data_IF_492732349056
#
_entry.id   IF_492732349056
#
_cell.length_a   1.000
_cell.length_b   1.000
_cell.length_c   1.000
_cell.angle_alpha   90.00
_cell.angle_beta   90.00
_cell.angle_gamma   90.00
#
_symmetry.space_group_name_H-M   'P 1'
#
loop_
_entity.id
_entity.type
_entity.pdbx_description
1 polymer ?
#
# COMPACT_ATOMS: atom_id res chain seq x y z
N UNK A 1 11.04 -9.59 -17.84
CA UNK A 1 10.52 -8.68 -16.97
C UNK A 1 10.25 -9.55 -15.34
N UNK A 2 10.65 -8.99 -14.26
CA UNK A 2 10.40 -9.48 -12.76
C UNK A 2 9.19 -9.38 -12.67
N UNK A 3 8.34 -10.30 -11.86
CA UNK A 3 6.75 -10.44 -11.85
C UNK A 3 7.02 -9.43 -10.39
N UNK A 4 5.50 -8.55 -10.45
CA UNK A 4 5.32 -7.30 -9.19
C UNK A 4 5.53 -8.23 -7.95
N UNK A 5 5.91 -7.33 -7.17
CA UNK A 5 5.20 -7.42 -5.39
C UNK A 5 4.44 -6.66 -5.27
N UNK A 6 3.01 -7.12 -4.95
CA UNK A 6 1.46 -6.56 -4.32
C UNK A 6 1.47 -6.65 -2.84
N UNK A 7 2.09 -5.12 -2.16
CA UNK A 7 1.74 -5.17 -0.42
C UNK A 7 0.57 -5.15 -0.47
N UNK A 8 -0.16 -5.82 0.28
CA UNK A 8 -1.97 -6.18 0.51
C UNK A 8 -1.91 -5.92 2.07
N UNK A 9 -2.66 -5.10 1.88
CA UNK A 9 -2.99 -4.58 4.03
C UNK A 9 -4.26 -3.46 3.72
N UNK A 10 -5.25 -3.40 4.93
CA UNK A 10 -6.14 -2.21 5.09
C UNK A 10 -5.47 -1.03 5.38
N UNK A 11 -5.98 0.47 4.45
CA UNK A 11 -5.79 1.60 5.08
C UNK A 11 -5.27 1.46 6.09
N UNK A 12 -4.10 3.01 6.63
CA UNK A 12 -3.57 2.48 7.51
C UNK A 12 -2.74 1.39 8.67
N UNK A 13 -1.99 0.70 7.66
CA UNK A 13 -1.24 -0.51 8.02
C UNK A 13 -0.09 -0.94 7.64
N UNK A 14 0.49 0.34 7.34
CA UNK A 14 1.75 0.50 7.34
C UNK A 14 2.41 0.26 5.80
N UNK A 15 1.52 0.40 4.85
CA UNK A 15 1.74 0.20 3.43
C UNK A 15 2.71 1.01 2.62
N UNK A 16 2.32 2.66 3.31
CA UNK A 16 3.44 3.68 2.40
C UNK A 16 4.81 3.09 3.58
N UNK A 17 4.88 3.10 4.10
CA UNK A 17 6.69 2.60 4.94
C UNK A 17 7.25 2.15 4.55
N UNK A 18 6.32 0.49 4.56
CA UNK A 18 7.13 -0.60 4.49
C UNK A 18 7.58 -0.77 2.80
N UNK A 19 6.39 -0.40 1.23
CA UNK A 19 5.97 -0.47 0.63
C UNK A 19 6.98 0.86 0.02
N UNK A 20 7.59 1.68 0.71
CA UNK A 20 8.22 2.46 0.21
C UNK A 20 9.72 2.19 0.61
N UNK A 21 10.30 1.65 1.88
CA UNK A 21 11.13 0.80 1.76
C UNK A 21 11.77 -0.47 1.19
N UNK A 22 10.87 -1.37 0.18
CA UNK A 22 10.41 -2.26 -0.43
C UNK A 22 11.08 -1.81 -1.59
N UNK A 23 10.74 -0.80 -2.04
CA UNK A 23 10.57 0.33 -2.93
C UNK A 23 12.17 1.01 -3.33
N UNK A 24 13.23 0.94 -2.17
CA UNK A 24 14.32 1.23 -2.96
C UNK A 24 15.65 0.45 -3.08
N UNK A 25 14.99 -0.96 -2.62
CA UNK A 25 16.21 -1.69 -3.15
C UNK A 25 16.34 -1.96 -4.12
N UNK A 26 17.66 -1.55 -4.73
CA UNK A 26 18.27 -1.61 -5.99
C UNK A 26 17.75 -1.84 -7.29
N UNK A 27 17.02 -3.21 -7.40
CA UNK A 27 16.34 -3.97 -8.15
C UNK A 27 14.95 -3.89 -8.37
N UNK A 28 14.35 -3.12 -7.01
CA UNK A 28 12.81 -2.88 -7.44
C UNK A 28 12.36 -1.75 -7.45
N UNK A 29 11.49 -0.83 -7.89
CA UNK A 29 10.47 0.44 -7.97
C UNK A 29 9.36 0.49 -7.13
N UNK A 30 9.25 1.03 -5.88
CA UNK A 30 8.25 1.54 -5.25
C UNK A 30 7.51 2.35 -5.87
N UNK A 31 6.39 2.37 -6.47
CA UNK A 31 5.44 2.69 -7.00
C UNK A 31 4.45 3.76 -5.88
N UNK A 32 3.56 5.18 -6.06
CA UNK A 32 2.56 5.22 -5.59
C UNK A 32 1.28 4.60 -5.59
N UNK A 33 0.41 4.88 -4.79
CA UNK A 33 -1.11 4.56 -4.79
C UNK A 33 -1.27 4.80 -6.50
N UNK A 34 -1.24 3.19 -6.99
CA UNK A 34 -2.00 3.73 -8.37
C UNK A 34 -3.41 3.01 -8.33
N UNK A 35 -3.65 2.09 -7.70
CA UNK A 35 -5.30 1.76 -7.61
C UNK A 35 -5.41 1.00 -8.82
N UNK A 36 -4.54 0.70 -9.73
CA UNK A 36 -4.86 0.20 -11.01
C UNK A 36 -6.41 -1.23 -11.52
N UNK A 37 -5.72 -2.08 -10.23
CA UNK A 37 -7.32 -2.94 -10.37
C UNK A 37 -8.80 -2.50 -10.17
N UNK A 38 -9.16 -1.29 -9.71
CA UNK A 38 -10.62 -0.95 -9.37
C UNK A 38 -11.00 -0.70 -10.67
N UNK A 39 -11.53 -1.63 -11.63
CA UNK A 39 -11.82 -2.18 -13.17
C UNK A 39 -11.25 -2.81 -14.26
N UNK A 40 -11.69 -2.73 -15.24
CA UNK A 40 -10.75 -3.47 -16.36
C UNK A 40 -10.25 -2.73 -17.32
N UNK A 41 -10.66 -1.44 -17.17
CA UNK A 41 -9.89 -0.64 -17.94
C UNK A 41 -9.32 0.57 -17.27
N UNK A 42 -8.75 1.61 -17.69
CA UNK A 42 -8.31 2.56 -16.80
C UNK A 42 -9.17 3.48 -16.80
N UNK A 43 -9.80 3.54 -17.35
CA UNK A 43 -11.62 4.26 -17.34
C UNK A 43 -12.10 3.97 -16.14
N UNK A 44 -12.48 2.85 -16.47
CA UNK A 44 -12.97 2.38 -14.58
C UNK A 44 -12.61 2.51 -13.97
N UNK A 45 -11.06 2.62 -13.57
CA UNK A 45 -10.46 2.72 -12.74
C UNK A 45 -10.54 4.62 -11.88
N UNK A 46 -10.42 5.14 -13.21
CA UNK A 46 -10.03 6.84 -12.90
C UNK A 46 -11.84 7.38 -12.17
N UNK A 47 -12.29 6.54 -12.83
CA UNK A 47 -14.01 7.19 -12.65
C UNK A 47 -14.38 6.94 -11.10
N UNK A 48 -13.60 5.82 -11.38
CA UNK A 48 -14.79 5.03 -9.62
C UNK A 48 -13.65 5.50 -8.53
N UNK A 49 -12.87 6.06 -8.98
CA UNK A 49 -11.60 6.45 -8.00
C UNK A 49 -11.53 8.26 -7.56
N UNK A 50 -12.43 8.66 -8.36
CA UNK A 50 -12.43 10.20 -8.36
C UNK A 50 -13.50 10.61 -7.84
N UNK A 51 -14.65 9.81 -6.92
CA UNK A 51 -15.51 9.61 -6.47
C UNK A 51 -14.92 9.94 -5.29
N UNK A 52 -14.01 9.17 -4.65
CA UNK A 52 -13.41 9.29 -3.18
C UNK A 52 -12.84 10.53 -3.32
N UNK A 53 -12.05 11.94 -4.41
CA UNK A 53 -11.46 12.78 -4.22
C UNK A 53 -10.22 12.40 -5.31
N UNK A 54 -9.48 13.72 -5.11
CA UNK A 54 -8.24 13.47 -5.67
C UNK A 54 -6.92 12.84 -5.06
N UNK A 55 -7.61 12.18 -3.93
CA UNK A 55 -6.64 11.21 -3.26
C UNK A 55 -6.29 10.15 -4.18
N UNK A 56 -6.97 9.44 -4.59
CA UNK A 56 -7.03 8.22 -4.97
C UNK A 56 -6.50 8.21 -6.56
N UNK A 57 -6.48 9.32 -7.42
CA UNK A 57 -6.04 9.55 -8.57
C UNK A 57 -4.57 10.16 -8.68
N UNK A 58 -4.24 10.94 -7.47
CA UNK A 58 -2.66 11.77 -7.19
C UNK A 58 -1.40 10.28 -7.60
N UNK A 59 -1.76 9.49 -7.09
CA UNK A 59 -0.03 8.58 -7.19
C UNK A 59 -0.13 8.29 -8.30
N UNK A 60 -1.11 7.69 -9.51
CA UNK A 60 -1.06 7.37 -11.06
C UNK A 60 -0.60 8.96 -11.56
N UNK A 61 -1.52 9.76 -11.54
CA UNK A 61 -0.65 10.86 -12.08
C UNK A 61 0.63 11.38 -11.33
N UNK A 62 1.07 11.18 -10.45
CA UNK A 62 2.70 11.21 -9.77
C UNK A 62 3.82 10.57 -10.72
N UNK A 63 3.47 9.24 -10.96
CA UNK A 63 3.82 8.11 -11.34
C UNK A 63 3.98 8.23 -12.71
N UNK A 64 3.49 8.59 -13.40
CA UNK A 64 3.06 8.72 -14.53
C UNK A 64 3.50 10.15 -15.33
N UNK A 65 3.91 11.01 -14.42
CA UNK A 65 4.61 12.13 -14.25
C UNK A 65 5.99 11.89 -14.36
N UNK A 66 6.45 10.84 -13.02
CA UNK A 66 7.91 11.19 -13.10
C UNK A 66 8.80 10.50 -14.30
N UNK A 67 8.22 9.08 -13.96
CA UNK A 67 8.46 7.89 -15.61
C UNK A 67 8.65 8.39 -16.44
N UNK A 68 8.11 9.84 -17.37
CA UNK A 68 8.40 10.45 -18.60
C UNK A 68 8.96 11.75 -18.71
N UNK A 69 9.30 12.16 -17.05
CA UNK A 69 9.54 13.51 -17.12
C UNK A 69 10.88 13.85 -16.32
N UNK A 70 10.76 12.90 -15.48
CA UNK A 70 11.71 12.72 -14.06
C UNK A 70 11.49 14.06 -13.17
N UNK A 71 10.46 14.67 -13.20
CA UNK A 71 10.34 15.49 -12.49
C UNK A 71 8.37 15.99 -12.09
N UNK A 72 7.93 16.56 -10.97
CA UNK A 72 6.22 16.20 -11.19
C UNK A 72 5.93 17.68 -11.03
N UNK A 73 5.78 18.64 -11.99
CA UNK A 73 5.59 19.77 -11.88
C UNK A 73 4.07 20.07 -12.27
N UNK A 74 3.37 20.98 -11.85
CA UNK A 74 1.95 21.57 -13.09
C UNK A 74 1.50 20.77 -14.12
N UNK A 75 2.64 21.15 -14.56
CA UNK A 75 2.01 21.29 -16.22
C UNK A 75 2.84 19.57 -16.47
N UNK A 76 3.18 18.98 -15.89
CA UNK A 76 3.72 17.59 -16.13
C UNK A 76 2.55 16.90 -15.93
N UNK A 77 2.49 16.64 -14.70
CA UNK A 77 1.10 16.58 -14.31
C UNK A 77 -0.70 16.69 -14.98
N UNK A 78 -0.18 17.55 -15.47
CA UNK A 78 -1.58 18.39 -16.65
C UNK A 78 -1.58 17.40 -17.98
N UNK A 79 0.02 17.01 -18.37
CA UNK A 79 0.16 15.80 -19.32
C UNK A 79 -0.32 14.76 -18.77
N UNK A 80 -0.01 14.21 -17.82
CA UNK A 80 -0.24 12.76 -17.30
C UNK A 80 -1.46 12.76 -17.29
N UNK A 81 -2.35 14.13 -16.59
CA UNK A 81 -4.12 13.40 -16.58
C UNK A 81 -4.77 13.68 -18.22
N UNK A 82 -3.79 14.48 -19.20
CA UNK A 82 -4.69 14.51 -20.44
C UNK A 82 -4.52 12.79 -21.63
N UNK A 83 -3.20 12.42 -21.01
CA UNK A 83 -2.71 11.14 -21.43
C UNK A 83 -3.89 9.84 -20.99
N UNK A 84 -3.87 10.05 -20.13
CA UNK A 84 -4.73 9.13 -18.77
C UNK A 84 -6.15 9.31 -19.91
N UNK A 85 -6.80 10.39 -19.94
CA UNK A 85 -8.07 11.00 -20.65
C UNK A 85 -8.05 10.08 -22.48
N UNK A 86 -6.83 10.15 -22.61
CA UNK A 86 -6.84 9.80 -24.26
C UNK A 86 -6.79 8.14 -24.37
N UNK A 87 -6.90 7.45 -22.94
CA UNK A 87 -6.52 6.04 -22.94
C UNK A 87 -7.52 5.12 -22.15
N UNK A 88 -8.37 6.05 -21.61
CA UNK A 88 -9.27 5.45 -21.07
C UNK A 88 -10.09 3.95 -20.98
N UNK A 89 -9.73 3.64 -22.48
CA UNK A 89 -9.98 1.84 -23.40
C UNK A 89 -8.99 1.22 -22.74
N UNK A 90 -7.94 1.63 -22.09
CA UNK A 90 -6.50 0.58 -22.07
C UNK A 90 -6.89 -0.22 -21.05
N UNK A 91 -7.12 -1.32 -20.89
CA UNK A 91 -6.86 -2.37 -19.82
C UNK A 91 -5.46 -2.35 -19.38
N UNK A 92 -6.03 -2.66 -17.58
CA UNK A 92 -5.27 -2.42 -16.47
C UNK A 92 -3.36 -3.36 -17.09
N UNK A 93 -3.54 -4.17 -17.40
CA UNK A 93 -2.42 -5.06 -18.40
C UNK A 93 -1.70 -4.27 -19.00
N UNK A 94 -2.20 -3.73 -20.00
CA UNK A 94 -1.37 -2.68 -20.97
C UNK A 94 -0.92 -1.49 -20.30
N UNK A 95 -1.39 -0.94 -19.09
CA UNK A 95 -1.00 0.51 -18.03
C UNK A 95 0.20 -0.48 -17.20
N UNK A 96 0.22 -1.22 -16.99
CA UNK A 96 1.25 -2.15 -15.60
C UNK A 96 2.15 -1.87 -17.06
N UNK A 97 1.87 -2.53 -18.27
CA UNK A 97 3.35 -2.70 -18.98
C UNK A 97 3.69 -1.27 -19.54
N UNK A 98 3.35 -0.04 -19.68
CA UNK A 98 3.80 0.96 -20.29
C UNK A 98 4.64 1.61 -18.84
N UNK A 99 4.01 1.52 -17.67
CA UNK A 99 4.43 1.65 -16.47
C UNK A 99 6.18 0.97 -16.45
N UNK A 100 6.01 -0.60 -16.64
CA UNK A 100 7.15 -1.30 -16.50
C UNK A 100 8.24 -0.57 -17.48
N UNK A 101 7.71 -0.67 -18.70
CA UNK A 101 8.51 0.45 -19.58
C UNK A 101 9.97 1.71 -19.34
N UNK A 102 8.62 2.34 -17.88
CA UNK A 102 9.36 3.66 -17.59
C UNK A 102 9.97 3.54 -16.79
N UNK A 103 9.68 2.16 -15.81
CA UNK A 103 10.45 2.04 -14.75
C UNK A 103 12.10 0.97 -15.17
N UNK A 104 12.07 0.66 -16.20
CA UNK A 104 12.75 -0.08 -16.37
C UNK A 104 12.72 -1.58 -16.55
N UNK A 105 12.66 -2.82 -17.44
CA UNK A 105 12.59 -3.98 -17.85
C UNK A 105 13.03 -4.82 -16.87
N UNK A 106 14.51 -4.71 -16.12
CA UNK A 106 15.03 -5.47 -14.87
C UNK A 106 14.68 -4.81 -13.21
N UNK A 107 13.28 -4.44 -13.12
CA UNK A 107 13.19 -3.56 -11.09
C UNK A 107 11.89 -4.22 -11.26
N UNK A 108 11.48 -4.87 -10.23
CA UNK A 108 10.38 -5.09 -9.39
C UNK A 108 9.91 -4.17 -9.43
N UNK A 109 8.20 -4.28 -10.05
CA UNK A 109 7.24 -3.12 -9.37
C UNK A 109 7.14 -3.58 -8.10
N UNK A 110 6.56 -2.53 -7.26
CA UNK A 110 6.16 -2.63 -5.85
C UNK A 110 4.80 -1.69 -5.38
N UNK A 111 3.75 -2.42 -5.65
CA UNK A 111 3.18 -1.59 -6.12
C UNK A 111 1.88 -1.55 -4.42
N UNK A 112 1.76 -1.01 -3.69
CA UNK A 112 0.90 -0.63 -2.29
C UNK A 112 -0.69 0.38 -2.81
N UNK A 113 -1.34 -0.23 -3.00
CA UNK A 113 -2.59 0.09 -3.17
C UNK A 113 -3.78 -0.38 -1.84
N UNK A 114 -3.71 0.40 -0.87
CA UNK A 114 -4.76 -0.50 0.52
C UNK A 114 -5.81 -0.76 0.04
N UNK A 115 -6.61 0.35 -1.02
CA UNK A 115 -8.30 0.53 -1.64
C UNK A 115 -8.41 -1.26 -2.38
N UNK A 116 -6.97 -1.31 -2.82
CA UNK A 116 -7.29 -2.87 -3.46
C UNK A 116 -8.04 -4.11 -2.54
N UNK A 117 -7.51 -3.94 -1.16
CA UNK A 117 -8.00 -4.88 -0.11
C UNK A 117 -9.52 -4.87 0.52
N UNK A 118 -10.38 -3.72 -0.28
CA UNK A 118 -11.82 -3.38 -0.10
C UNK A 118 -12.72 -4.53 -1.35
N UNK A 119 -12.22 -5.15 -1.81
CA UNK A 119 -12.98 -5.77 -2.85
C UNK A 119 -12.06 -7.16 -2.74
N UNK A 120 -12.05 -8.43 -2.63
CA UNK A 120 -11.28 -9.27 -3.33
C UNK A 120 -11.31 -9.63 -4.88
N UNK A 121 -11.85 -9.69 -5.65
CA UNK A 121 -11.99 -9.52 -6.82
C UNK A 121 -10.74 -8.14 -7.87
N UNK A 122 -10.84 -7.38 -6.91
CA UNK A 122 -9.76 -6.56 -7.16
C UNK A 122 -8.24 -7.12 -7.07
N UNK A 123 -7.66 -7.69 -6.00
CA UNK A 123 -6.65 -8.52 -5.80
C UNK A 123 -6.42 -9.75 -6.95
N UNK A 124 -8.00 -10.53 -7.18
CA UNK A 124 -7.96 -11.27 -8.21
C UNK A 124 -7.97 -10.51 -9.72
N UNK A 125 -7.82 -9.62 -9.65
CA UNK A 125 -7.59 -8.96 -11.14
C UNK A 125 -6.06 -8.47 -11.62
N UNK A 126 -5.39 -8.04 -10.45
CA UNK A 126 -3.93 -8.11 -10.11
C UNK A 126 -3.63 -9.80 -10.56
N UNK A 127 -3.97 -10.83 -9.89
CA UNK A 127 -3.53 -12.05 -9.97
C UNK A 127 -3.74 -12.46 -11.41
N UNK A 128 -4.66 -11.88 -12.57
CA UNK A 128 -5.26 -12.43 -13.44
C UNK A 128 -3.96 -11.74 -14.54
N UNK A 129 -3.88 -10.69 -14.12
CA UNK A 129 -2.31 -9.64 -15.24
C UNK A 129 -1.44 -10.18 -14.59
N UNK A 130 -0.66 -10.92 -13.52
CA UNK A 130 0.33 -11.35 -13.28
C UNK A 130 0.00 -12.57 -12.22
N UNK A 131 0.36 -13.35 -13.16
CA UNK A 131 -0.14 -15.00 -12.17
C UNK A 131 1.20 -15.66 -11.74
N UNK A 132 2.12 -14.83 -11.67
CA UNK A 132 3.03 -15.18 -10.94
C UNK A 132 4.01 -14.21 -9.75
N UNK A 133 2.70 -13.05 -9.92
CA UNK A 133 3.03 -12.23 -8.60
C UNK A 133 3.27 -12.51 -7.22
N UNK A 134 3.78 -12.18 -6.46
CA UNK A 134 3.82 -11.74 -5.03
C UNK A 134 3.08 -11.04 -4.34
N UNK A 135 2.75 -11.49 -3.14
CA UNK A 135 1.73 -10.84 -2.37
C UNK A 135 2.01 -10.78 -1.33
N UNK A 136 2.78 -9.70 -0.46
CA UNK A 136 3.10 -9.55 1.06
C UNK A 136 1.65 -8.92 1.52
N UNK A 137 1.34 -9.79 2.48
CA UNK A 137 0.10 -9.14 3.63
C UNK A 137 0.83 -8.82 4.98
N UNK A 138 0.89 -7.37 4.95
CA UNK A 138 0.88 -6.74 6.04
C UNK A 138 -0.36 -6.81 7.07
N UNK A 139 -0.30 -6.89 8.08
CA UNK A 139 -1.27 -6.77 9.08
C UNK A 139 -0.81 -5.91 10.17
N UNK A 140 -1.59 -4.92 10.74
CA UNK A 140 -1.74 -4.32 12.22
C UNK A 140 -2.86 -4.24 13.17
N UNK A 141 -2.48 -4.61 14.15
CA UNK A 141 -3.38 -4.51 15.36
C UNK A 141 -4.86 -3.64 14.83
N UNK A 142 -5.76 -4.32 15.27
CA UNK A 142 -6.92 -3.48 15.03
C UNK A 142 -7.19 -2.21 15.77
N UNK A 143 -6.66 -2.48 16.98
CA UNK A 143 -6.72 -0.96 17.53
C UNK A 143 -6.07 -0.01 17.46
N UNK A 144 -4.62 0.02 17.09
CA UNK A 144 -4.12 0.71 16.67
C UNK A 144 -4.14 1.54 15.24
N UNK A 145 -4.81 0.22 14.05
CA UNK A 145 -5.35 0.82 13.30
C UNK A 145 -6.00 1.56 13.04
N UNK A 146 -7.54 1.11 14.19
CA UNK A 146 -8.49 2.20 13.89
C UNK A 146 -8.60 3.46 14.13
N UNK A 147 -7.58 3.21 15.70
CA UNK A 147 -7.12 4.57 16.09
C UNK A 147 -6.70 5.57 14.94
N UNK A 148 -5.55 5.41 13.96
CA UNK A 148 -5.17 5.74 13.09
C UNK A 148 -5.63 5.90 12.22
N UNK A 149 -6.97 5.61 11.75
CA UNK A 149 -8.24 5.86 11.15
C UNK A 149 -9.22 7.28 11.66
N UNK A 150 -9.06 7.14 12.53
CA UNK A 150 -9.59 8.76 13.21
C UNK A 150 -9.08 9.29 13.52
N UNK A 151 -7.96 9.38 13.49
CA UNK A 151 -7.22 10.68 13.79
C UNK A 151 -6.65 11.06 12.31
N UNK A 152 -6.58 10.38 11.10
CA UNK A 152 -6.90 10.67 10.00
C UNK A 152 -8.25 11.78 10.04
N UNK A 153 -9.14 11.03 10.10
CA UNK A 153 -10.30 11.81 9.70
C UNK A 153 -10.67 13.00 10.87
N UNK A 154 -10.32 13.08 11.63
CA UNK A 154 -10.12 14.61 12.62
C UNK A 154 -9.56 15.58 11.66
N UNK A 155 -8.39 14.91 11.21
CA UNK A 155 -7.40 15.75 10.53
C UNK A 155 -8.36 16.81 8.92
N UNK A 156 -8.94 15.94 8.83
CA UNK A 156 -10.11 16.68 7.88
C UNK A 156 -11.21 17.17 8.19
N UNK A 157 -11.42 17.69 9.14
CA UNK A 157 -12.84 18.31 9.70
C UNK A 157 -13.74 17.24 9.60
N UNK A 158 -13.39 15.74 9.55
CA UNK A 158 -14.69 14.92 9.40
C UNK A 158 -14.70 14.06 11.35
N UNK A 159 -15.50 14.69 12.44
CA UNK A 159 -15.20 14.24 13.50
C UNK A 159 -16.17 12.51 13.68
N UNK A 160 -16.89 12.36 12.72
CA UNK A 160 -17.21 10.93 12.98
C UNK A 160 -17.25 10.33 11.47
N UNK A 161 -16.69 8.69 11.80
CA UNK A 161 -16.17 7.94 10.75
C UNK A 161 -17.60 7.60 9.80
N UNK A 162 -17.07 8.02 8.72
CA UNK A 162 -18.46 7.51 7.75
C UNK A 162 -18.38 6.12 7.58
N UNK A 163 -17.73 5.66 8.20
CA UNK A 163 -16.96 3.92 7.89
C UNK A 163 -16.43 3.26 9.14
N UNK A 164 -16.78 2.38 10.19
CA UNK A 164 -16.26 2.27 11.45
C UNK A 164 -15.32 1.44 11.39
N UNK A 165 -14.27 2.03 11.29
CA UNK A 165 -13.07 1.54 11.56
C UNK A 165 -12.51 -0.15 11.45
N UNK A 166 -13.64 -0.69 12.75
CA UNK A 166 -13.42 -2.29 13.12
C UNK A 166 -14.08 -2.59 11.62
N UNK A 167 -15.18 -2.73 11.12
CA UNK A 167 -15.74 -3.23 9.89
C UNK A 167 -14.92 -2.81 9.10
N UNK A 168 -14.30 -1.86 8.34
CA UNK A 168 -13.28 -1.43 7.75
C UNK A 168 -12.10 -2.29 7.57
N UNK A 169 -11.59 -2.74 9.08
CA UNK A 169 -10.36 -3.44 9.28
C UNK A 169 -10.88 -5.04 8.99
N UNK A 170 -11.77 -5.79 9.20
CA UNK A 170 -12.59 -6.87 9.17
C UNK A 170 -12.39 -7.11 7.95
N UNK A 171 -13.64 -6.68 6.82
CA UNK A 171 -13.68 -6.35 5.49
C UNK A 171 -12.22 -6.86 4.77
N UNK A 172 -11.05 -5.78 4.94
CA UNK A 172 -10.22 -5.65 4.43
C UNK A 172 -8.90 -7.11 4.45
N UNK A 173 -9.45 -7.57 5.71
CA UNK A 173 -8.52 -8.63 5.99
C UNK A 173 -9.06 -10.12 5.37
N UNK A 174 -10.54 -9.91 5.89
CA UNK A 174 -10.88 -11.22 5.20
C UNK A 174 -10.96 -11.32 4.03
N UNK A 175 -11.25 -10.59 3.01
CA UNK A 175 -10.67 -10.27 1.62
C UNK A 175 -9.71 -11.13 1.68
N UNK A 176 -8.54 -10.26 1.79
CA UNK A 176 -6.98 -10.80 1.97
C UNK A 176 -6.97 -12.35 2.49
N UNK A 177 -7.88 -12.43 3.03
CA UNK A 177 -7.20 -14.31 3.59
C UNK A 177 -8.24 -15.21 2.73
N UNK A 178 -9.59 -14.63 2.27
CA UNK A 178 -10.04 -15.80 0.77
C UNK A 178 -9.05 -15.64 -0.16
N UNK A 179 -8.81 -14.65 -0.67
CA UNK A 179 -8.48 -14.43 -2.10
C UNK A 179 -6.47 -15.31 -1.63
N UNK A 180 -5.77 -15.32 -0.58
CA UNK A 180 -4.76 -16.02 -0.39
C UNK A 180 -4.79 -17.36 -0.50
N UNK A 181 -6.02 -17.62 -0.41
CA UNK A 181 -6.36 -19.23 -0.57
C UNK A 181 -6.19 -19.94 -1.96
N UNK A 182 -6.40 -18.87 -3.07
CA UNK A 182 -6.11 -19.18 -4.33
C UNK A 182 -4.94 -18.90 -4.99
N UNK A 183 -3.89 -18.21 -4.06
CA UNK A 183 -2.36 -17.91 -3.78
C UNK A 183 -1.46 -19.71 -4.22
N UNK A 184 -0.29 -19.96 -5.00
CA UNK A 184 0.29 -20.93 -5.01
C UNK A 184 1.27 -21.01 -4.04
N UNK A 185 1.74 -22.15 -3.54
CA UNK A 185 2.72 -22.17 -2.54
C UNK A 185 3.94 -20.86 -3.22
N UNK A 186 4.30 -20.34 -2.03
CA UNK A 186 5.55 -19.06 -2.40
C UNK A 186 4.87 -18.13 -2.94
N UNK A 187 3.69 -17.88 -3.36
CA UNK A 187 3.35 -16.27 -3.84
C UNK A 187 2.92 -15.65 -2.55
N UNK A 188 2.73 -15.69 -1.54
CA UNK A 188 2.10 -15.44 -0.42
C UNK A 188 2.80 -15.35 1.21
N UNK A 189 3.84 -14.76 1.59
CA UNK A 189 3.81 -14.17 2.89
C UNK A 189 3.19 -13.13 3.47
N UNK A 190 2.93 -13.42 5.10
CA UNK A 190 1.81 -12.84 6.16
C UNK A 190 3.30 -12.16 7.12
N UNK A 191 3.74 -10.98 7.23
CA UNK A 191 4.39 -10.12 8.26
C UNK A 191 2.94 -9.35 9.11
N UNK A 192 3.54 -9.37 10.43
CA UNK A 192 3.15 -8.39 11.69
C UNK A 192 3.83 -7.01 10.87
N UNK A 193 3.13 -5.69 10.64
CA UNK A 193 4.13 -4.19 10.52
C UNK A 193 4.83 -4.08 11.80
N UNK A 194 4.14 -4.16 12.47
CA UNK A 194 4.49 -3.85 14.18
C UNK A 194 5.93 -4.76 14.05
N UNK A 195 5.73 -5.95 14.34
CA UNK A 195 7.25 -7.00 14.01
C UNK A 195 8.30 -6.64 12.81
N UNK A 196 7.76 -6.34 12.01
CA UNK A 196 8.73 -5.55 10.79
C UNK A 196 9.62 -4.61 11.12
N UNK A 197 8.33 -3.66 11.46
CA UNK A 197 9.20 -2.17 11.89
C UNK A 197 10.36 -2.08 13.45
N UNK A 198 9.74 -3.38 14.27
CA UNK A 198 10.89 -3.47 15.66
C UNK A 198 12.03 -3.83 15.11
N UNK A 199 12.59 -4.76 14.05
CA UNK A 199 13.55 -5.48 13.58
C UNK A 199 13.33 -5.55 11.74
N UNK A 200 13.69 -4.32 11.33
CA UNK A 200 13.59 -3.95 9.71
C UNK A 200 14.99 -4.72 8.75
N UNK A 201 15.89 -4.75 9.21
CA UNK A 201 17.16 -5.74 9.18
C UNK A 201 17.04 -7.09 8.81
N UNK A 202 16.86 -7.74 9.57
CA UNK A 202 16.02 -9.26 9.62
C UNK A 202 14.73 -9.20 9.05
N UNK A 203 13.46 -8.72 8.91
CA UNK A 203 12.59 -9.36 8.08
C UNK A 203 13.03 -8.39 6.82
N UNK A 204 13.59 -7.76 6.31
CA UNK A 204 13.58 -6.77 4.95
C UNK A 204 14.52 -8.48 4.64
N UNK A 205 15.64 -8.78 4.68
CA UNK A 205 16.56 -9.82 4.86
C UNK A 205 15.50 -11.26 4.09
N UNK A 206 14.79 -11.13 5.26
CA UNK A 206 13.69 -12.50 4.94
C UNK A 206 12.94 -12.26 3.53
N UNK A 207 12.34 -11.11 3.42
CA UNK A 207 11.54 -10.81 2.47
C UNK A 207 12.32 -10.51 1.00
N UNK A 208 13.80 -10.52 1.05
CA UNK A 208 14.50 -10.21 -0.05
C UNK A 208 14.81 -11.82 -0.51
N UNK A 209 15.10 -12.60 0.55
CA UNK A 209 15.61 -14.01 0.26
C UNK A 209 14.33 -14.51 -0.19
N UNK A 210 13.00 -14.42 -0.48
CA UNK A 210 11.62 -14.68 -0.96
C UNK A 210 11.57 -14.49 -1.87
N UNK A 211 11.82 -13.28 -2.51
CA UNK A 211 11.52 -12.17 -3.93
C UNK A 211 12.86 -12.89 -4.20
N UNK A 212 13.75 -13.43 -3.84
CA UNK A 212 15.28 -13.32 -5.01
C UNK A 212 15.60 -12.43 -5.34
N UNK A 213 15.80 -11.33 -4.63
CA UNK A 213 16.43 -10.14 -4.49
C UNK A 213 18.27 -10.45 -3.29
N UNK A 214 18.74 -9.42 -4.03
CA UNK A 214 20.27 -9.36 -3.50
C UNK A 214 20.07 -8.57 -1.64
N UNK A 215 20.82 -9.09 -1.10
CA UNK A 215 20.66 -9.44 0.25
C UNK A 215 22.03 -8.80 1.10
N UNK A 216 23.01 -8.00 0.13
CA UNK A 216 24.04 -7.29 0.82
C UNK A 216 23.97 -6.45 1.60
N UNK A 217 24.47 -6.10 2.90
CA UNK A 217 24.42 -5.00 3.25
C UNK A 217 24.02 -3.53 3.06
N UNK A 218 24.32 -3.36 1.74
CA UNK A 218 24.10 -1.95 0.69
C UNK A 218 22.32 -2.30 0.53
N UNK A 219 22.34 -3.06 0.20
CA UNK A 219 21.00 -3.57 -0.57
C UNK A 219 19.61 -3.39 0.74
N UNK A 220 20.28 -3.52 1.60
CA UNK A 220 19.09 -3.84 2.78
C UNK A 220 19.29 -2.12 3.16
N UNK A 221 20.45 -1.50 3.35
CA UNK A 221 20.68 -0.05 3.84
C UNK A 221 19.47 0.78 2.87
N UNK A 222 19.69 0.69 1.81
CA UNK A 222 19.18 1.29 0.95
C UNK A 222 17.66 1.60 1.28
N UNK A 223 17.15 0.23 1.77
CA UNK A 223 15.31 -0.39 1.86
C UNK A 223 15.14 0.77 3.32
N UNK A 224 16.19 1.01 4.10
CA UNK A 224 16.10 1.69 5.78
C UNK A 224 15.62 3.65 5.10
N UNK A 225 15.92 3.84 3.66
CA UNK A 225 15.70 5.35 3.55
C UNK A 225 14.18 5.57 2.21
N UNK A 226 13.35 4.90 3.06
CA UNK A 226 11.77 5.57 2.33
C UNK A 226 12.18 6.51 1.67
N UNK A 227 12.47 8.11 2.57
CA UNK A 227 12.33 9.13 2.18
C UNK A 227 12.86 9.56 1.09
N UNK A 228 14.04 8.61 0.51
CA UNK A 228 14.53 9.17 -0.96
C UNK A 228 13.39 8.75 -1.99
N UNK A 229 12.92 8.01 -1.71
CA UNK A 229 11.36 8.11 -3.03
C UNK A 229 10.79 9.21 -3.39
N UNK A 230 10.82 9.43 -5.22
CA UNK A 230 10.38 10.74 -5.63
C UNK A 230 8.65 10.78 -4.89
N UNK A 231 8.12 9.99 -4.22
CA UNK A 231 6.76 9.91 -4.20
C UNK A 231 6.74 10.14 -2.51
N UNK A 232 7.81 10.23 -1.52
CA UNK A 232 7.71 10.64 -0.15
C UNK A 232 8.02 11.88 0.12
N UNK A 233 6.77 12.58 -0.40
CA UNK A 233 6.95 14.00 -0.65
C UNK A 233 5.85 14.34 -1.03
N UNK A 234 5.18 15.64 -0.18
CA UNK A 234 3.51 16.26 -0.99
C UNK A 234 3.92 16.56 -2.41
N UNK A 235 3.05 16.33 -3.09
CA UNK A 235 2.89 16.28 -4.87
C UNK A 235 2.47 18.03 -4.97
N UNK A 236 2.25 18.18 -6.04
CA UNK A 236 1.79 19.65 -7.19
C UNK A 236 0.25 19.72 -6.38
N UNK A 237 0.29 20.99 -6.48
CA UNK A 237 -1.18 21.04 -6.12
C UNK A 237 -2.92 20.20 -6.78
N UNK A 238 -2.12 19.94 -8.47
CA UNK A 238 -3.32 19.22 -9.12
C UNK A 238 -2.97 17.47 -8.87
N UNK A 239 -2.07 17.17 -7.94
CA UNK A 239 -1.71 15.61 -7.80
C UNK A 239 -0.92 15.67 -6.62
N UNK A 240 -1.73 16.26 -4.87
CA UNK A 240 -0.75 16.20 -3.70
C UNK A 240 -0.42 15.17 -3.09
N UNK A 241 -0.86 14.52 -3.28
CA UNK A 241 -1.13 12.68 -2.69
C UNK A 241 -0.34 11.72 -3.37
N UNK A 242 -0.77 10.34 -2.86
CA UNK A 242 0.15 9.32 -3.71
C UNK A 242 0.27 8.29 -2.83
N UNK A 243 0.27 8.82 -1.57
CA UNK A 243 0.69 7.62 -0.62
C UNK A 243 0.29 8.37 0.79
N UNK A 244 0.03 7.66 1.84
CA UNK A 244 -0.32 7.82 3.36
C UNK A 244 0.13 9.18 3.69
N UNK A 245 -0.94 10.13 4.26
CA UNK A 245 -0.54 11.88 4.10
C UNK A 245 0.65 11.77 5.46
N UNK A 246 0.44 10.89 6.33
CA UNK A 246 1.56 11.19 7.50
C UNK A 246 2.71 10.52 6.64
N UNK A 247 2.93 9.67 6.29
CA UNK A 247 4.20 9.28 5.44
C UNK A 247 4.80 10.73 4.28
N UNK A 248 3.91 11.18 3.97
CA UNK A 248 4.23 12.27 2.85
C UNK A 248 4.82 13.53 3.82
N UNK A 249 4.14 13.68 5.14
CA UNK A 249 4.55 14.93 6.03
C UNK A 249 6.13 14.63 6.50
N UNK A 250 5.85 13.00 6.84
CA UNK A 250 7.67 12.63 7.95
C UNK A 250 7.86 11.32 7.37
N UNK A 251 8.53 11.14 6.22
CA UNK A 251 9.09 10.21 5.23
C UNK A 251 9.72 9.32 6.25
N UNK A 252 11.03 10.36 6.77
CA UNK A 252 12.17 9.37 7.36
C UNK A 252 11.75 8.77 8.63
N UNK A 253 12.18 7.68 8.52
CA UNK A 253 11.74 6.83 9.83
C UNK A 253 12.67 6.57 11.14
N UNK A 254 12.18 7.30 11.99
CA UNK A 254 12.66 6.61 13.38
C UNK A 254 12.72 5.53 13.66
N UNK A 255 13.80 5.09 13.48
CA UNK A 255 13.86 3.27 14.39
C UNK A 255 14.05 3.35 15.24
N UNK A 256 14.75 4.37 16.16
CA UNK A 256 15.05 4.31 17.68
C UNK A 256 12.96 4.09 18.44
N UNK A 257 12.35 4.97 17.50
CA UNK A 257 10.82 4.73 18.23
C UNK A 257 10.17 3.59 17.76
N UNK A 258 10.64 3.15 16.16
CA UNK A 258 10.21 1.51 15.93
C UNK A 258 10.51 0.32 16.68
N UNK A 259 11.91 0.44 17.24
CA UNK A 259 11.93 -0.67 17.95
C UNK A 259 10.87 -1.03 19.07
N UNK A 260 10.52 0.42 19.26
CA UNK A 260 9.54 0.09 20.73
C UNK A 260 8.29 0.25 20.15
N UNK A 261 7.61 -0.17 19.10
CA UNK A 261 6.10 0.03 19.04
C UNK A 261 5.81 -1.19 20.08
N UNK A 262 4.22 -0.78 20.38
CA UNK A 262 3.59 -1.51 21.68
C UNK A 262 2.41 -2.31 20.75
N UNK A 263 2.18 -3.62 21.04
CA UNK A 263 0.77 -3.73 20.56
C UNK A 263 0.45 -3.81 21.60
N UNK A 264 -1.15 -3.11 21.82
CA UNK A 264 -2.04 -3.11 22.64
C UNK A 264 -3.19 -4.36 23.12
N UNK A 265 -3.52 -4.38 24.30
CA UNK A 265 -4.14 -5.68 24.41
C UNK A 265 -5.32 -5.94 23.16
N UNK A 266 -5.92 -6.84 22.87
CA UNK A 266 -7.31 -7.30 22.11
C UNK A 266 -7.93 -6.83 22.65
N UNK A 267 -8.05 -7.50 24.15
CA UNK A 267 -9.64 -7.02 25.05
C UNK A 267 -9.67 -5.73 25.11
N UNK A 268 -10.56 -5.54 25.48
CA UNK A 268 -11.06 -4.23 26.67
C UNK A 268 -11.61 -3.06 25.02
N UNK A 269 -12.53 -1.98 25.82
CA UNK A 269 -13.31 -1.09 25.38
C UNK A 269 -12.25 -0.13 24.21
N UNK A 270 -13.01 -0.17 22.78
CA UNK A 270 -12.86 0.60 21.71
C UNK A 270 -12.83 1.75 22.30
N UNK A 271 -12.25 2.89 21.81
CA UNK A 271 -11.96 3.87 21.75
C UNK A 271 -12.96 5.06 21.17
N UNK A 272 -13.06 4.60 20.12
CA UNK A 272 -14.45 5.04 18.87
C UNK A 272 -15.89 4.16 18.95
N UNK A 273 -16.11 3.42 20.08
CA UNK A 273 -17.12 2.78 20.60
C UNK A 273 -17.47 2.36 21.65
N UNK A 274 -17.45 3.86 22.53
CA UNK A 274 -17.84 3.37 23.92
C UNK A 274 -18.66 2.49 24.79
N UNK A 275 -18.37 1.16 25.39
CA UNK A 275 -19.37 0.28 26.37
C UNK A 275 -19.21 -0.89 25.51
N UNK A 276 -18.52 -0.55 24.33
CA UNK A 276 -18.25 -2.17 23.05
C UNK A 276 -16.67 -2.75 23.20
N UNK A 277 -16.26 -3.65 23.24
CA UNK A 277 -15.48 -4.75 22.71
C UNK A 277 -15.10 -4.99 20.94
N UNK A 278 -14.11 -5.63 20.82
CA UNK A 278 -13.97 -6.18 19.02
C UNK A 278 -15.57 -7.09 19.27
N UNK A 279 -16.24 -6.80 17.83
CA UNK A 279 -16.87 -7.97 17.82
C UNK A 279 -15.89 -9.52 17.61
N UNK A 280 -16.54 -10.75 17.67
CA UNK A 280 -16.11 -11.78 17.68
C UNK A 280 -15.35 -12.29 16.35
N UNK A 281 -15.88 -11.61 14.98
CA UNK A 281 -14.85 -11.95 14.10
C UNK A 281 -13.59 -11.38 13.94
N UNK A 282 -13.34 -10.13 14.58
CA UNK A 282 -12.20 -9.07 14.15
C UNK A 282 -11.35 -10.09 15.47
N UNK A 283 -11.71 -10.55 16.28
CA UNK A 283 -11.23 -10.89 17.52
C UNK A 283 -10.25 -12.38 17.28
N UNK A 284 -11.50 -13.41 16.49
CA UNK A 284 -11.03 -14.27 16.01
C UNK A 284 -9.35 -14.00 14.75
N UNK A 285 -10.00 -13.20 14.00
CA UNK A 285 -8.71 -12.97 12.98
C UNK A 285 -7.74 -12.42 13.64
N UNK A 286 -7.80 -11.79 14.54
CA UNK A 286 -6.77 -10.93 15.07
C UNK A 286 -6.02 -11.59 15.89
N UNK A 287 -6.63 -12.71 16.27
CA UNK A 287 -5.63 -13.99 17.14
C UNK A 287 -5.25 -14.80 15.92
N UNK A 288 -5.86 -15.51 15.27
CA UNK A 288 -5.23 -15.72 13.68
C UNK A 288 -3.91 -15.09 13.49
N UNK A 289 -3.61 -14.22 13.55
CA UNK A 289 -2.50 -13.24 13.03
C UNK A 289 -1.60 -12.80 14.32
N UNK A 290 -1.75 -13.92 15.30
CA UNK A 290 -0.85 -13.70 16.73
C UNK A 290 -0.82 -12.70 17.43
N UNK A 291 -2.27 -11.75 17.75
CA UNK A 291 -2.52 -10.24 17.93
C UNK A 291 -3.15 -11.06 19.16
N UNK A 292 -3.00 -10.61 20.79
CA UNK A 292 -3.18 -11.29 21.77
C UNK A 292 -3.90 -9.78 22.76
#
# INVERSE_FOLDING_TARGET
>A
MRDPLFVIAPPRSYTSVVGGMLGQHPQAYGLPEVNLSHGDTLGDMWDSVIIAGNFGTAGLLRLLTEIAEGQQTEEAVMRARQWIMRRHHWSGAKVFAHIQKGVGPDRMMVDKSPRNTFNAENLRRLHRIFPRANFLHLTRHPRSQGKSVLDLMKSYGDGNPKNDPEKTWLRSQANIMEFSRELAPGQYMRIKGETLLRDPHFYLSQICEWLDLDRSPDSIEAMLHPETSPYAKVGPPSAPFGNDPNFLLHPALDFTRLARIKEPPLAGEIEWKPGHEFMAPVQRLARQFGYS
#
